data_IF_414252326044
#
_entry.id   IF_414252326044
#
_cell.length_a   1.000
_cell.length_b   1.000
_cell.length_c   1.000
_cell.angle_alpha   90.00
_cell.angle_beta   90.00
_cell.angle_gamma   90.00
#
_symmetry.space_group_name_H-M   'P 1'
#
loop_
_entity.id
_entity.type
_entity.pdbx_description
1 polymer ?
#
# COMPACT_ATOMS: atom_id res chain seq x y z
N UNK A 1 6.80 -10.42 -3.30
CA UNK A 1 7.06 -10.19 -2.16
C UNK A 1 6.27 -10.54 -1.21
N UNK A 2 6.31 -10.43 -0.02
CA UNK A 2 5.48 -11.24 0.72
C UNK A 2 4.12 -10.41 1.27
N UNK A 3 2.97 -10.34 1.71
CA UNK A 3 2.13 -9.63 2.45
C UNK A 3 2.90 -8.25 3.63
N UNK A 4 3.82 -9.04 4.11
CA UNK A 4 4.79 -8.33 5.40
C UNK A 4 5.44 -7.11 4.43
N UNK A 5 5.99 -7.98 3.18
CA UNK A 5 6.92 -6.49 2.31
C UNK A 5 5.70 -5.80 1.25
N UNK A 6 4.78 -6.41 1.01
CA UNK A 6 3.44 -5.00 0.93
C UNK A 6 3.54 -4.00 1.53
N UNK A 7 2.97 -4.69 2.58
CA UNK A 7 2.45 -3.84 3.60
C UNK A 7 3.26 -2.80 4.32
N UNK A 8 4.68 -3.13 4.49
CA UNK A 8 6.21 -2.17 4.30
C UNK A 8 6.28 -1.15 3.64
N UNK A 9 5.68 -1.38 2.09
CA UNK A 9 6.01 -1.08 1.45
C UNK A 9 5.16 0.39 1.05
N UNK A 10 3.87 -0.23 1.23
CA UNK A 10 2.58 0.31 1.20
C UNK A 10 2.58 1.65 2.14
N UNK A 11 3.40 1.70 3.76
CA UNK A 11 3.39 2.70 4.67
C UNK A 11 4.54 3.34 3.97
N UNK A 12 5.76 2.47 3.37
CA UNK A 12 6.76 3.12 3.43
C UNK A 12 6.86 4.46 2.52
N UNK A 13 6.05 4.02 1.32
CA UNK A 13 5.84 5.11 0.12
C UNK A 13 4.85 6.32 0.58
N UNK A 14 3.76 5.53 1.09
CA UNK A 14 2.78 6.39 1.84
C UNK A 14 3.57 8.19 2.46
N UNK A 15 4.52 7.33 3.43
CA UNK A 15 4.99 8.42 4.18
C UNK A 15 5.99 8.93 3.20
N UNK A 16 6.88 8.62 2.45
CA UNK A 16 7.81 9.34 1.34
C UNK A 16 7.14 10.03 0.42
N UNK A 17 5.56 9.87 0.45
CA UNK A 17 5.02 10.93 -0.37
C UNK A 17 4.34 11.82 0.31
N UNK A 18 4.72 12.10 2.02
CA UNK A 18 4.19 12.65 2.60
C UNK A 18 2.76 13.41 2.98
N UNK A 19 2.13 11.94 2.45
CA UNK A 19 0.83 11.81 2.90
C UNK A 19 0.14 11.10 3.93
N UNK A 20 -0.76 11.99 4.78
CA UNK A 20 -1.03 11.29 5.92
C UNK A 20 -2.08 10.01 5.61
N UNK A 21 -2.35 9.41 6.52
CA UNK A 21 -3.43 7.94 6.53
C UNK A 21 -4.86 8.61 6.37
N UNK A 22 -5.14 10.10 7.12
CA UNK A 22 -6.46 10.01 6.13
C UNK A 22 -6.43 10.65 5.05
N UNK A 23 -5.75 11.06 4.64
CA UNK A 23 -5.29 11.55 3.11
C UNK A 23 -5.54 10.24 2.03
N UNK A 24 -4.63 9.41 2.49
CA UNK A 24 -4.77 7.97 1.99
C UNK A 24 -6.27 7.29 1.57
N UNK A 25 -6.81 7.77 2.89
CA UNK A 25 -8.66 6.86 2.98
C UNK A 25 -9.03 7.71 2.09
N UNK A 26 -9.13 8.92 1.86
CA UNK A 26 -9.54 9.56 0.83
C UNK A 26 -9.26 9.09 -0.55
N UNK A 27 -7.85 8.96 -0.77
CA UNK A 27 -7.65 8.89 -2.48
C UNK A 27 -7.91 7.48 -2.55
N UNK A 28 -7.75 6.33 -2.01
CA UNK A 28 -8.20 4.96 -1.97
C UNK A 28 -9.84 4.66 -1.79
N UNK A 29 -10.35 5.57 -1.25
CA UNK A 29 -12.24 5.71 -1.17
C UNK A 29 -12.39 4.55 0.31
N UNK A 30 -11.33 4.51 1.05
CA UNK A 30 -11.59 3.31 2.15
C UNK A 30 -11.70 4.11 3.71
N UNK A 31 -12.14 3.12 4.30
CA UNK A 31 -11.71 4.13 5.60
C UNK A 31 -9.99 3.99 6.42
N UNK A 32 -9.67 5.28 7.15
CA UNK A 32 -8.69 5.36 7.71
C UNK A 32 -8.10 3.74 8.76
N UNK A 33 -8.96 3.20 9.25
CA UNK A 33 -8.70 1.78 9.78
C UNK A 33 -8.08 0.73 8.80
N UNK A 34 -9.03 0.83 7.49
CA UNK A 34 -8.61 -0.20 6.47
C UNK A 34 -7.10 0.74 6.40
N UNK A 35 -6.54 1.66 5.73
CA UNK A 35 -5.09 2.18 5.95
C UNK A 35 -4.64 1.39 6.73
N UNK A 36 -4.60 1.73 8.29
CA UNK A 36 -3.90 1.40 9.33
C UNK A 36 -3.68 -0.22 9.01
N UNK A 37 -4.76 -0.56 9.20
CA UNK A 37 -4.62 -2.66 8.67
C UNK A 37 -4.04 -3.04 7.63
N UNK A 38 -3.95 -2.10 6.47
CA UNK A 38 -3.11 -2.61 5.17
C UNK A 38 -1.89 -2.28 5.64
N UNK A 39 -1.42 -1.72 6.72
CA UNK A 39 0.14 -0.87 6.72
C UNK A 39 0.28 -1.68 8.11
N UNK A 40 -0.13 -2.10 9.15
CA UNK A 40 0.03 -2.61 10.27
C UNK A 40 -0.56 -4.28 10.80
N UNK A 41 -1.49 -4.48 9.88
CA UNK A 41 -2.11 -5.98 9.94
C UNK A 41 -1.53 -6.68 8.81
N UNK A 42 -0.65 -7.03 8.07
CA UNK A 42 -0.42 -8.35 7.36
C UNK A 42 -1.30 -9.48 7.27
N UNK A 43 -1.82 -10.12 8.08
CA UNK A 43 -2.06 -11.02 8.37
C UNK A 43 -3.74 -10.79 7.58
N UNK A 44 -4.40 -9.80 7.38
CA UNK A 44 -5.27 -9.39 6.81
C UNK A 44 -5.24 -8.99 5.29
N UNK A 45 -6.33 -10.11 4.78
CA UNK A 45 -6.72 -10.05 3.38
C UNK A 45 -6.52 -8.56 2.78
N UNK A 46 -5.67 -7.93 2.78
CA UNK A 46 -6.06 -6.37 2.00
C UNK A 46 -4.71 -5.65 0.92
N UNK A 47 -4.48 -7.56 0.46
CA UNK A 47 -3.52 -7.45 -0.60
C UNK A 47 -3.78 -5.91 -1.84
N UNK A 48 -4.97 -6.01 -2.29
CA UNK A 48 -5.41 -5.01 -3.42
C UNK A 48 -5.22 -3.95 -2.88
N UNK A 49 -5.13 -3.12 -1.94
CA UNK A 49 -5.22 -1.95 -1.35
C UNK A 49 -3.71 -1.49 -1.02
N UNK A 50 -2.98 -2.38 -0.63
CA UNK A 50 -1.82 -2.41 -0.32
C UNK A 50 -1.01 -1.95 -1.73
N UNK A 51 -1.01 -3.44 -2.92
CA UNK A 51 -0.57 -2.71 -4.52
C UNK A 51 -1.37 -1.39 -4.56
N UNK A 52 -2.83 -0.73 -4.78
CA UNK A 52 -3.28 0.37 -4.44
C UNK A 52 -2.04 1.67 -3.98
N UNK A 53 -2.09 1.53 -2.65
CA UNK A 53 -0.80 2.30 -2.30
C UNK A 53 0.30 2.26 -2.65
N UNK A 54 0.90 1.16 -3.07
CA UNK A 54 2.17 1.48 -3.36
C UNK A 54 2.44 2.08 -4.62
N UNK A 55 1.28 1.65 -5.68
CA UNK A 55 1.35 2.52 -7.10
C UNK A 55 1.00 3.70 -7.45
N UNK A 56 0.04 4.58 -6.44
CA UNK A 56 -0.69 5.70 -6.03
C UNK A 56 0.92 6.77 -5.19
N UNK A 57 1.95 5.81 -4.49
CA UNK A 57 2.18 6.59 -4.06
C UNK A 57 3.90 6.60 -4.28
N UNK A 58 4.48 5.89 -5.37
CA UNK A 58 5.44 5.30 -5.76
C UNK A 58 5.80 5.93 -7.80
N UNK A 59 6.70 5.33 -7.98
CA UNK A 59 7.11 5.54 -9.36
C UNK A 59 6.94 4.09 -9.87
N UNK A 60 6.11 3.40 -9.21
CA UNK A 60 6.83 1.43 -9.59
C UNK A 60 4.78 1.00 -9.69
N UNK A 61 4.69 0.02 -10.33
CA UNK A 61 3.89 -1.16 -9.88
C UNK A 61 4.06 -2.58 -9.66
N UNK A 62 2.66 -2.89 -9.57
CA UNK A 62 3.19 -4.41 -8.77
C UNK A 62 2.83 -5.61 -9.68
N UNK A 63 3.81 -6.24 -10.17
CA UNK A 63 3.72 -7.74 -10.45
C UNK A 63 3.40 -8.52 -10.18
N UNK A 64 1.94 -9.39 -10.31
CA UNK A 64 1.84 -10.81 -10.07
C UNK A 64 2.14 -11.67 -10.21
N UNK A 65 2.57 -13.06 -10.12
CA UNK A 65 1.55 -13.95 -8.58
C UNK A 65 2.93 -13.27 -7.50
N UNK A 66 3.86 -13.01 -7.74
CA UNK A 66 5.01 -13.00 -7.09
C UNK A 66 4.73 -11.59 -6.36
N UNK A 67 4.79 -10.72 -6.90
CA UNK A 67 4.32 -8.94 -6.73
C UNK A 67 5.37 -8.47 -6.49
N UNK A 68 6.53 -8.86 -7.29
CA UNK A 68 7.65 -7.54 -8.40
C UNK A 68 7.01 -6.16 -8.44
N UNK A 69 8.14 -5.03 -7.73
CA UNK A 69 8.55 -3.35 -8.23
C UNK A 69 8.59 -3.31 -9.91
N UNK A 70 8.01 -3.13 -10.73
CA UNK A 70 8.54 -2.40 -11.68
C UNK A 70 8.18 -1.16 -11.97
N UNK A 71 8.98 -0.43 -13.21
CA UNK A 71 8.85 1.07 -13.37
C UNK A 71 7.63 1.43 -14.22
N UNK A 72 6.85 1.83 -13.89
CA UNK A 72 5.85 2.68 -14.54
C UNK A 72 5.86 2.66 -15.87
#
# INVERSE_FOLDING_TARGET
MNENDLALMAKTFRKQAHTSRAQAARDMKVSQTSIFNAEESPEQGLTKLRIRMIEAYSQFKVRGPVYLLEDK
#
